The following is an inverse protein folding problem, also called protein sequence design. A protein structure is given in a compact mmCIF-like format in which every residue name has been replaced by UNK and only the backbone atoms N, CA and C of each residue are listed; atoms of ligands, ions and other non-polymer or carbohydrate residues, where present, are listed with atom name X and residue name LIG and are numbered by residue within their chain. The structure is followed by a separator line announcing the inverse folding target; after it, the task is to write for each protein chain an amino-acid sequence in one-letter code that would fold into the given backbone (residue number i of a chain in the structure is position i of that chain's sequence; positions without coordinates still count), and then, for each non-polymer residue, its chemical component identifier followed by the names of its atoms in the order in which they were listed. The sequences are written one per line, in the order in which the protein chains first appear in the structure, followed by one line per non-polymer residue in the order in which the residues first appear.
data_IF_636853712719
#
_entry.id   IF_636853712719
#
_cell.length_a   1.000
_cell.length_b   1.000
_cell.length_c   1.000
_cell.angle_alpha   90.00
_cell.angle_beta   90.00
_cell.angle_gamma   90.00
#
_symmetry.space_group_name_H-M   'P 1'
#
loop_
_entity.id
_entity.type
_entity.pdbx_description
1 polymer ?
#
# COMPACT_ATOMS: atom_id res chain seq x y z
N UNK A 1 -1.33 -20.02 1.73
CA UNK A 1 -2.57 -19.61 0.81
C UNK A 1 -1.87 -19.27 -0.68
N UNK A 2 -2.24 -19.68 -1.40
CA UNK A 2 -1.03 -19.67 -2.68
C UNK A 2 -1.66 -18.28 -3.34
N UNK A 3 -1.03 -17.16 -3.90
CA UNK A 3 -1.90 -16.18 -4.36
C UNK A 3 -2.14 -16.49 -5.79
N UNK A 4 -2.87 -16.17 -6.18
CA UNK A 4 -3.41 -16.27 -8.10
C UNK A 4 -2.30 -15.43 -8.23
N UNK A 5 -2.19 -15.97 -9.46
CA UNK A 5 -1.26 -15.54 -10.41
C UNK A 5 0.41 -15.63 -9.82
N UNK A 6 0.19 -15.99 -8.79
CA UNK A 6 1.63 -16.12 -8.51
C UNK A 6 2.82 -17.60 -9.19
N UNK A 7 3.98 -18.02 -8.80
CA UNK A 7 4.61 -19.35 -9.04
C UNK A 7 4.60 -19.93 -8.00
N UNK A 8 3.23 -21.41 -8.25
CA UNK A 8 3.11 -22.10 -7.35
C UNK A 8 4.23 -22.98 -6.37
N UNK A 9 5.33 -22.61 -7.18
CA UNK A 9 6.85 -23.82 -6.41
C UNK A 9 7.57 -22.67 -6.17
N UNK A 10 7.26 -21.33 -6.03
CA UNK A 10 8.13 -19.62 -5.53
C UNK A 10 7.39 -18.69 -4.35
N UNK A 11 8.04 -18.80 -3.72
CA UNK A 11 7.67 -16.68 -3.10
C UNK A 11 8.12 -16.19 -3.45
N UNK A 12 9.03 -16.25 -4.70
CA UNK A 12 9.71 -14.91 -5.74
C UNK A 12 8.19 -14.35 -6.74
N UNK A 13 8.27 -13.33 -6.51
CA UNK A 13 7.27 -12.60 -7.28
C UNK A 13 7.69 -12.66 -8.78
N UNK A 14 7.09 -12.90 -9.79
CA UNK A 14 7.23 -12.97 -11.17
C UNK A 14 7.13 -11.65 -11.62
N UNK A 15 8.41 -11.81 -13.04
CA UNK A 15 8.77 -10.33 -13.66
C UNK A 15 7.60 -10.13 -13.76
N UNK A 16 7.21 -8.22 -13.76
CA UNK A 16 5.79 -7.77 -14.20
C UNK A 16 4.83 -8.09 -13.64
N UNK A 17 5.20 -8.58 -12.11
CA UNK A 17 3.91 -8.93 -11.36
C UNK A 17 4.46 -7.43 -9.70
N UNK A 18 3.50 -7.51 -9.67
CA UNK A 18 2.89 -6.75 -7.60
C UNK A 18 2.52 -7.72 -6.92
N UNK A 19 2.81 -7.47 -5.33
CA UNK A 19 1.95 -7.60 -4.79
C UNK A 19 1.84 -6.13 -4.09
N UNK A 20 0.27 -6.36 -3.72
CA UNK A 20 -0.28 -4.87 -3.21
C UNK A 20 -0.74 -5.33 -1.61
N UNK A 21 -0.46 -4.51 -0.81
CA UNK A 21 -1.14 -4.40 0.18
C UNK A 21 -1.87 -2.85 0.80
N UNK A 22 -3.11 -2.73 1.36
CA UNK A 22 -3.79 -2.13 1.98
C UNK A 22 -3.13 -1.36 3.28
N UNK A 23 -3.16 -0.42 3.71
CA UNK A 23 -2.25 0.37 4.81
C UNK A 23 -3.92 -0.26 6.23
N UNK A 24 -5.22 -0.58 5.77
CA UNK A 24 -5.67 -0.73 6.49
C UNK A 24 -6.36 -2.38 6.62
N UNK A 25 -5.17 -3.11 7.02
CA UNK A 25 -4.84 -4.34 6.62
C UNK A 25 -6.08 -5.21 7.32
N UNK A 26 -7.34 -4.85 8.16
CA UNK A 26 -8.29 -5.97 8.69
C UNK A 26 -9.26 -5.89 7.32
N UNK A 27 -9.67 -4.83 6.91
CA UNK A 27 -10.69 -4.68 6.06
C UNK A 27 -10.14 -4.70 4.71
N UNK A 28 -9.06 -4.09 4.03
CA UNK A 28 -8.45 -4.58 2.90
C UNK A 28 -8.55 -5.11 2.03
N UNK A 29 -9.25 -5.48 0.71
CA UNK A 29 -9.16 -6.57 -0.35
C UNK A 29 -8.12 -6.26 -1.04
N UNK A 30 -7.25 -6.93 -1.31
CA UNK A 30 -6.08 -6.43 -1.48
C UNK A 30 -5.24 -7.69 -2.39
N UNK A 31 -4.17 -7.91 -2.69
CA UNK A 31 -3.79 -9.21 -2.98
C UNK A 31 -4.15 -10.26 -2.14
N UNK A 32 -4.15 -10.28 -1.05
CA UNK A 32 -4.56 -11.22 -0.60
C UNK A 32 -6.30 -11.85 -0.45
N UNK A 33 -6.88 -11.02 -1.66
CA UNK A 33 -8.19 -11.39 -2.07
C UNK A 33 -8.01 -11.73 -3.25
N UNK A 34 -7.25 -10.96 -4.46
CA UNK A 34 -7.51 -11.32 -5.29
C UNK A 34 -6.20 -11.81 -6.41
N UNK A 35 -4.91 -12.14 -5.51
CA UNK A 35 -3.61 -12.11 -5.94
C UNK A 35 -2.45 -10.97 -6.32
N UNK A 36 -1.85 -11.51 -7.46
CA UNK A 36 -0.67 -10.69 -7.80
C UNK A 36 -1.53 -9.75 -8.83
N UNK A 37 -0.99 -8.37 -8.82
CA UNK A 37 -1.65 -7.17 -10.36
C UNK A 37 -0.47 -7.39 -11.33
N UNK A 38 -0.85 -6.95 -12.73
CA UNK A 38 0.33 -6.88 -13.85
C UNK A 38 0.58 -5.37 -13.88
N UNK A 39 2.07 -4.99 -14.22
CA UNK A 39 2.43 -3.91 -14.40
C UNK A 39 1.89 -2.61 -15.46
N UNK A 40 1.01 -3.52 -15.66
CA UNK A 40 0.16 -2.34 -17.22
C UNK A 40 -1.07 -1.86 -16.25
N UNK A 41 -1.37 -2.48 -14.74
CA UNK A 41 -2.97 -2.07 -14.13
C UNK A 41 -2.16 -0.72 -13.65
N UNK A 42 -0.63 -0.93 -13.21
CA UNK A 42 -0.46 0.65 -12.56
C UNK A 42 -0.09 1.53 -13.20
N UNK A 43 -1.32 2.91 -12.82
CA UNK A 43 -1.50 3.86 -13.86
C UNK A 43 -0.36 5.32 -13.23
N UNK A 44 0.09 5.04 -12.07
CA UNK A 44 1.34 6.06 -11.23
C UNK A 44 1.29 5.76 -9.71
N UNK A 45 2.53 6.63 -9.36
CA UNK A 45 2.92 6.43 -8.12
C UNK A 45 1.90 7.76 -7.57
N UNK A 46 1.97 7.70 -5.89
CA UNK A 46 0.95 8.27 -5.51
C UNK A 46 2.55 9.30 -4.71
N UNK A 47 2.81 10.71 -4.98
CA UNK A 47 3.75 11.23 -4.69
C UNK A 47 3.37 12.37 -3.47
N UNK A 48 2.12 12.98 -4.07
CA UNK A 48 1.66 13.99 -2.83
C UNK A 48 -0.33 13.94 -2.53
N UNK A 49 -0.51 14.07 -1.31
CA UNK A 49 -1.55 14.36 -0.66
C UNK A 49 -2.14 15.90 -0.76
N UNK A 50 -2.83 16.30 -1.87
CA UNK A 50 -2.67 17.75 -2.13
C UNK A 50 -4.38 18.03 -0.89
N UNK A 51 -5.09 16.95 -0.92
CA UNK A 51 -6.39 17.06 -0.32
C UNK A 51 -6.69 16.66 0.86
N UNK A 52 -7.53 16.52 2.02
CA UNK A 52 -8.04 17.84 2.48
C UNK A 52 -7.11 19.16 2.83
N UNK A 53 -7.05 20.23 2.80
CA UNK A 53 -6.14 21.29 3.20
C UNK A 53 -6.55 21.43 4.60
N UNK A 54 -7.76 21.21 4.82
CA UNK A 54 -8.21 21.20 6.49
C UNK A 54 -7.56 20.48 7.32
N UNK A 55 -6.76 19.41 7.00
CA UNK A 55 -5.88 18.23 7.57
C UNK A 55 -4.34 18.99 7.79
N UNK A 56 -4.36 19.91 7.22
CA UNK A 56 -2.95 20.57 7.60
C UNK A 56 -2.99 20.85 9.06
N UNK A 57 -2.72 19.75 10.06
CA UNK A 57 -2.57 20.09 11.47
C UNK A 57 -0.68 20.58 11.58
N UNK A 58 -1.00 21.64 11.96
CA UNK A 58 0.16 21.97 12.72
C UNK A 58 0.17 22.28 13.98
N UNK A 59 0.08 21.03 15.05
CA UNK A 59 -0.03 20.69 15.96
C UNK A 59 1.49 20.72 16.56
N UNK A 60 2.65 21.25 16.19
CA UNK A 60 4.14 21.12 16.83
C UNK A 60 3.57 21.90 18.15
N UNK A 61 3.16 21.40 19.39
CA UNK A 61 3.90 22.02 20.22
C UNK A 61 5.14 21.57 20.98
N UNK A 62 6.12 22.04 21.07
CA UNK A 62 7.68 21.71 21.32
C UNK A 62 7.57 21.68 22.79
N UNK A 63 6.75 22.17 23.30
CA UNK A 63 6.75 22.33 25.02
C UNK A 63 6.44 21.26 25.97
N UNK A 64 6.10 20.29 25.61
CA UNK A 64 5.65 18.90 25.85
C UNK A 64 6.84 18.12 25.60
N UNK A 65 7.99 17.98 25.20
CA UNK A 65 9.28 17.05 25.09
C UNK A 65 10.18 17.41 26.69
N UNK A 66 9.60 18.37 27.78
CA UNK A 66 10.70 17.89 28.70
C UNK A 66 9.88 17.98 29.89
N UNK A 67 9.29 16.53 30.41
CA UNK A 67 9.59 15.74 31.60
C UNK A 67 9.32 14.38 31.30
#
# INVERSE_FOLDING_TARGET
KDLPNANPKSNVIPKGKYLVLGDNREVSKDSRAFGLIDEDQIVGKVSFRFWPFSEFKYNFNPENTKN
#
